data_IF_304998689599
#
_entry.id   IF_304998689599
#
_cell.length_a   1.000
_cell.length_b   1.000
_cell.length_c   1.000
_cell.angle_alpha   90.00
_cell.angle_beta   90.00
_cell.angle_gamma   90.00
#
_symmetry.space_group_name_H-M   'P 1'
#
loop_
_entity.id
_entity.type
_entity.pdbx_description
1 polymer ?
#
# COMPACT_ATOMS: atom_id res chain seq x y z
N UNK A 1 48.61 -2.71 -26.67
CA UNK A 1 47.85 -3.73 -26.04
C UNK A 1 46.33 -3.01 -25.22
N UNK A 2 45.33 -2.71 -25.73
CA UNK A 2 44.33 -2.18 -25.46
C UNK A 2 43.80 -2.53 -23.55
N UNK A 3 44.26 -1.85 -22.52
CA UNK A 3 42.92 -2.89 -21.55
C UNK A 3 41.72 -1.91 -21.67
N UNK A 4 40.53 -3.04 -22.10
CA UNK A 4 39.53 -2.88 -22.30
C UNK A 4 39.12 -2.07 -20.94
N UNK A 5 38.49 -1.52 -20.45
CA UNK A 5 37.69 -0.51 -19.52
C UNK A 5 36.35 -0.70 -19.80
N UNK A 6 35.75 -1.46 -19.87
CA UNK A 6 34.25 -1.40 -19.45
C UNK A 6 33.94 -1.19 -17.66
N UNK A 7 32.84 -0.12 -17.50
CA UNK A 7 32.30 0.13 -16.64
C UNK A 7 31.51 -0.96 -15.99
N UNK A 8 32.54 -1.05 -14.86
CA UNK A 8 31.39 -2.69 -14.19
C UNK A 8 30.28 -1.49 -13.13
N UNK A 9 28.64 -2.08 -14.00
CA UNK A 9 27.70 -1.22 -13.45
C UNK A 9 27.42 -1.70 -12.30
N UNK A 10 27.40 -0.93 -10.89
CA UNK A 10 26.74 -1.00 -10.02
C UNK A 10 25.38 -1.25 -9.86
N UNK A 11 24.63 -2.84 -9.76
CA UNK A 11 23.54 -2.51 -10.42
C UNK A 11 23.25 -2.35 -8.48
N UNK A 12 22.35 -1.30 -8.25
CA UNK A 12 21.68 -0.80 -6.74
C UNK A 12 20.75 -2.02 -6.05
N UNK A 13 20.78 -2.16 -4.63
CA UNK A 13 19.95 -3.29 -3.95
C UNK A 13 18.82 -3.71 -4.69
N UNK A 14 17.76 -2.77 -5.71
CA UNK A 14 16.70 -2.39 -5.82
C UNK A 14 16.62 -3.31 -7.47
N UNK A 15 17.59 -3.23 -8.33
CA UNK A 15 17.64 -3.79 -9.53
C UNK A 15 17.93 -5.47 -9.55
N UNK A 16 18.75 -5.63 -8.30
CA UNK A 16 19.09 -7.12 -8.30
C UNK A 16 18.04 -8.18 -7.96
N UNK A 17 16.79 -7.23 -6.94
CA UNK A 17 16.14 -7.78 -6.12
C UNK A 17 14.74 -7.78 -7.39
N UNK A 18 14.78 -7.50 -8.51
CA UNK A 18 13.62 -7.18 -9.36
C UNK A 18 13.85 -8.04 -10.26
N UNK A 19 15.30 -8.38 -10.39
CA UNK A 19 15.64 -9.47 -11.60
C UNK A 19 15.37 -10.87 -10.75
N UNK A 20 15.42 -10.71 -9.54
CA UNK A 20 14.89 -12.32 -8.83
C UNK A 20 13.72 -12.82 -8.36
N UNK A 21 12.74 -11.44 -8.78
CA UNK A 21 11.22 -11.65 -8.57
C UNK A 21 10.77 -11.60 -10.45
N UNK A 22 11.20 -11.44 -11.30
CA UNK A 22 11.35 -11.80 -12.95
C UNK A 22 10.12 -11.00 -12.86
N UNK A 23 9.21 -10.91 -14.28
CA UNK A 23 8.29 -10.17 -14.53
C UNK A 23 7.02 -10.09 -13.85
N UNK A 24 6.60 -8.80 -13.42
CA UNK A 24 5.24 -8.71 -12.68
C UNK A 24 4.10 -9.56 -13.11
N UNK A 25 3.55 -9.48 -14.58
CA UNK A 25 2.56 -9.59 -15.23
C UNK A 25 2.62 -12.12 -15.05
N UNK A 26 3.15 -12.24 -14.43
CA UNK A 26 3.08 -13.90 -13.92
C UNK A 26 2.69 -14.03 -12.65
N UNK A 27 2.52 -13.04 -11.93
CA UNK A 27 1.56 -13.22 -10.28
C UNK A 27 1.08 -14.57 -10.55
N UNK A 28 0.51 -15.22 -9.97
CA UNK A 28 0.23 -17.09 -10.00
C UNK A 28 -0.25 -17.13 -8.61
N UNK A 29 -1.14 -17.39 -7.72
CA UNK A 29 -1.42 -18.38 -6.73
C UNK A 29 -0.08 -19.11 -5.75
N UNK A 30 0.26 -19.13 -4.92
CA UNK A 30 1.19 -19.97 -4.83
C UNK A 30 1.16 -21.60 -4.18
N UNK A 31 2.42 -22.59 -5.06
CA UNK A 31 2.20 -23.78 -4.87
C UNK A 31 2.83 -23.98 -3.62
N UNK A 32 2.49 -25.50 -3.23
CA UNK A 32 3.05 -25.90 -2.35
C UNK A 32 4.40 -26.33 -2.59
N UNK A 33 5.76 -26.52 -1.46
CA UNK A 33 6.79 -26.71 -2.40
C UNK A 33 6.55 -28.49 -1.79
N UNK A 34 7.53 -29.40 -2.51
CA UNK A 34 7.45 -30.87 -2.67
C UNK A 34 8.98 -31.52 -2.54
N UNK A 35 9.78 -30.41 -2.25
CA UNK A 35 11.40 -30.97 -2.17
C UNK A 35 12.31 -30.32 -1.33
N UNK A 36 13.26 -31.06 -0.13
CA UNK A 36 14.35 -29.92 0.27
C UNK A 36 15.31 -29.36 -0.21
N UNK A 37 15.54 -27.87 -0.12
CA UNK A 37 17.10 -27.97 0.66
C UNK A 37 17.28 -26.26 1.22
N UNK A 38 18.33 -26.30 1.54
CA UNK A 38 18.95 -25.40 2.54
C UNK A 38 18.80 -24.16 2.46
N UNK A 39 19.14 -23.13 3.92
CA UNK A 39 19.07 -21.92 3.78
C UNK A 39 20.46 -21.05 3.96
N UNK A 40 20.72 -19.83 3.60
CA UNK A 40 21.52 -18.56 4.25
C UNK A 40 21.18 -17.72 4.46
N UNK A 41 21.50 -16.43 5.28
CA UNK A 41 21.05 -15.34 5.93
C UNK A 41 21.78 -13.77 5.23
N UNK A 42 20.81 -13.02 5.80
CA UNK A 42 21.58 -11.78 5.48
C UNK A 42 20.73 -10.17 6.07
N UNK A 43 21.41 -10.18 7.20
CA UNK A 43 21.01 -8.84 7.88
C UNK A 43 21.30 -7.74 7.48
N UNK A 44 20.54 -6.83 8.50
CA UNK A 44 20.16 -5.41 8.01
C UNK A 44 20.67 -4.40 9.55
N UNK A 45 20.68 -2.85 8.82
CA UNK A 45 20.79 -1.88 9.91
C UNK A 45 19.90 -0.42 9.68
N UNK A 46 20.01 0.40 10.94
CA UNK A 46 18.52 1.37 11.22
C UNK A 46 19.05 2.09 10.81
N UNK A 47 17.93 3.01 10.22
CA UNK A 47 18.09 5.00 10.64
C UNK A 47 18.09 5.52 11.83
N UNK A 48 18.14 6.90 11.81
CA UNK A 48 18.40 7.98 12.99
C UNK A 48 17.15 8.72 12.66
N UNK A 49 16.09 9.86 13.21
CA UNK A 49 15.07 10.92 12.89
C UNK A 49 15.94 12.35 12.92
N UNK A 50 14.96 13.41 13.37
CA UNK A 50 14.58 14.72 13.56
C UNK A 50 13.91 15.14 13.93
N UNK A 51 13.62 16.10 14.70
CA UNK A 51 12.34 16.62 15.06
C UNK A 51 11.60 18.21 14.48
N UNK A 52 10.68 18.46 14.55
CA UNK A 52 10.42 19.79 14.82
C UNK A 52 9.07 20.46 14.95
N UNK A 53 8.59 21.25 15.51
CA UNK A 53 7.57 22.19 16.25
C UNK A 53 6.83 23.33 15.69
N UNK A 54 5.68 23.37 16.00
CA UNK A 54 4.33 24.62 15.89
C UNK A 54 4.07 24.95 14.59
N UNK A 55 2.78 24.20 13.83
CA UNK A 55 1.58 25.25 13.58
C UNK A 55 0.51 24.43 14.28
N UNK A 56 -0.29 25.42 15.35
CA UNK A 56 -0.70 24.88 16.07
C UNK A 56 -1.73 23.61 16.81
N UNK A 57 -2.84 23.61 16.37
CA UNK A 57 -3.68 22.37 16.86
C UNK A 57 -4.38 21.41 15.41
N UNK A 58 -4.27 21.35 13.72
CA UNK A 58 -4.55 20.97 13.44
C UNK A 58 -3.16 19.20 12.78
N UNK A 59 -2.07 20.31 13.32
CA UNK A 59 -0.46 19.24 13.83
C UNK A 59 -0.64 18.82 14.99
N UNK A 60 -1.35 18.82 16.05
CA UNK A 60 -1.60 18.35 17.55
C UNK A 60 -1.90 17.03 17.15
N UNK A 61 -1.02 15.87 17.42
CA UNK A 61 -1.15 14.54 17.53
C UNK A 61 -2.18 14.06 18.46
N UNK A 62 -2.77 13.29 18.95
CA UNK A 62 -3.39 12.30 19.90
C UNK A 62 -2.52 11.40 19.91
N UNK A 63 -2.09 11.43 21.23
CA UNK A 63 -1.73 9.98 21.54
C UNK A 63 -2.97 8.88 22.43
N UNK A 64 -2.61 7.78 22.04
CA UNK A 64 -3.50 6.65 22.22
C UNK A 64 -2.60 5.56 22.41
N UNK A 65 -2.70 4.64 23.47
CA UNK A 65 -1.92 3.14 23.75
C UNK A 65 -0.49 3.67 23.24
N UNK A 66 0.39 4.69 23.69
CA UNK A 66 1.32 4.95 23.08
C UNK A 66 1.95 4.83 21.49
N UNK A 67 1.31 5.00 20.75
CA UNK A 67 0.85 5.64 19.19
C UNK A 67 0.48 6.78 19.41
N UNK A 68 0.84 7.68 17.62
CA UNK A 68 0.07 9.08 17.51
C UNK A 68 -0.69 8.73 16.23
N UNK A 69 -1.86 9.58 16.84
CA UNK A 69 -2.78 9.66 15.53
C UNK A 69 -3.18 10.91 15.65
N UNK A 70 -3.79 10.96 14.13
CA UNK A 70 -4.42 12.77 13.19
C UNK A 70 -5.30 13.05 14.34
N UNK A 71 -5.37 14.66 14.45
CA UNK A 71 -6.71 15.28 15.14
C UNK A 71 -7.76 15.46 14.30
N UNK A 72 -7.39 16.24 13.02
CA UNK A 72 -8.16 16.67 11.92
C UNK A 72 -9.48 15.58 11.35
N UNK A 73 -10.76 15.51 11.67
CA UNK A 73 -11.54 14.14 11.95
C UNK A 73 -11.33 12.86 12.19
N UNK A 74 -10.89 13.37 14.03
CA UNK A 74 -10.07 12.45 14.87
C UNK A 74 -11.26 11.43 15.20
N UNK A 75 -10.61 9.63 14.94
CA UNK A 75 -10.99 8.49 15.62
C UNK A 75 -11.55 8.29 13.79
N UNK A 76 -11.49 8.39 12.82
CA UNK A 76 -12.06 8.57 11.28
C UNK A 76 -11.35 7.40 10.68
N UNK A 77 -9.50 7.75 11.04
CA UNK A 77 -8.42 6.86 10.21
C UNK A 77 -7.91 6.02 11.64
N UNK A 78 -7.66 4.37 11.31
CA UNK A 78 -7.61 4.00 12.64
C UNK A 78 -5.90 3.41 12.80
N UNK A 79 -5.64 3.92 11.94
CA UNK A 79 -3.60 3.63 11.60
C UNK A 79 -2.75 4.82 12.20
N UNK A 80 -1.84 4.77 13.02
CA UNK A 80 -1.13 6.05 13.71
C UNK A 80 -0.55 6.49 12.66
N UNK A 81 0.49 7.99 12.81
CA UNK A 81 0.89 8.91 12.14
C UNK A 81 2.22 9.01 12.75
N UNK A 82 3.09 7.99 13.50
CA UNK A 82 4.05 8.40 14.31
C UNK A 82 5.38 7.84 13.22
N UNK A 83 6.22 7.91 14.00
CA UNK A 83 7.87 7.93 12.81
C UNK A 83 7.95 6.14 12.80
N UNK A 84 7.43 5.29 13.32
CA UNK A 84 7.26 3.87 13.81
C UNK A 84 6.36 3.79 12.01
N UNK A 85 5.16 3.86 11.85
CA UNK A 85 3.85 3.88 10.78
C UNK A 85 4.44 4.37 9.98
N UNK A 86 5.65 5.52 9.62
CA UNK A 86 6.51 6.37 8.67
C UNK A 86 6.93 5.26 8.21
N UNK A 87 8.01 4.78 8.57
CA UNK A 87 9.54 3.97 8.59
C UNK A 87 8.70 2.66 7.60
N UNK A 88 6.99 2.17 8.03
CA UNK A 88 6.24 1.14 7.16
C UNK A 88 6.36 1.59 5.87
N UNK A 89 5.62 2.46 5.78
CA UNK A 89 5.32 3.28 4.47
C UNK A 89 6.37 3.73 4.07
N UNK A 90 7.37 3.64 4.08
CA UNK A 90 8.59 3.75 3.57
C UNK A 90 8.93 2.94 2.74
N UNK A 91 9.07 1.78 3.73
CA UNK A 91 9.52 0.03 3.07
C UNK A 91 8.70 -0.73 2.37
N UNK A 92 7.08 -0.13 2.76
CA UNK A 92 5.85 -0.76 1.97
C UNK A 92 5.92 -0.71 1.02
N UNK A 93 6.23 1.23 0.02
CA UNK A 93 6.53 1.89 -0.63
C UNK A 93 7.41 0.66 -1.63
N UNK A 94 8.89 0.83 -1.31
CA UNK A 94 9.77 -0.08 -2.16
C UNK A 94 9.27 -1.38 -2.45
N UNK A 95 8.60 -1.99 -1.37
CA UNK A 95 8.12 -3.52 -1.79
C UNK A 95 7.16 -3.10 -2.70
N UNK A 96 6.47 -2.65 -2.68
CA UNK A 96 5.18 -2.30 -3.78
C UNK A 96 5.73 -1.98 -5.45
N UNK A 97 6.80 -1.05 -5.10
CA UNK A 97 7.44 -0.80 -6.71
C UNK A 97 8.20 -2.00 -6.99
N UNK A 98 8.76 -2.92 -6.31
CA UNK A 98 9.64 -4.19 -6.64
C UNK A 98 8.72 -4.96 -7.26
N UNK A 99 7.52 -5.45 -6.85
CA UNK A 99 6.20 -6.35 -7.48
C UNK A 99 5.81 -5.69 -8.92
N UNK A 100 5.96 -4.36 -9.04
CA UNK A 100 5.61 -3.82 -10.36
C UNK A 100 6.68 -3.83 -11.65
N UNK A 101 8.04 -4.31 -11.44
CA UNK A 101 8.76 -3.88 -12.01
C UNK A 101 9.67 -2.87 -12.18
N UNK A 102 9.49 -2.41 -10.62
CA UNK A 102 10.23 -0.74 -10.08
C UNK A 102 9.20 0.36 -10.62
N UNK A 103 8.49 -0.06 -11.26
CA UNK A 103 7.40 1.18 -11.65
C UNK A 103 6.91 1.65 -10.46
N UNK A 104 6.37 3.00 -11.12
CA UNK A 104 4.94 3.70 -10.27
C UNK A 104 3.83 3.55 -10.51
N UNK A 105 3.91 2.61 -11.97
CA UNK A 105 1.54 2.91 -12.30
C UNK A 105 2.17 1.76 -13.58
N UNK A 106 0.94 1.27 -13.72
CA UNK A 106 0.95 0.11 -15.21
C UNK A 106 -0.05 0.26 -16.29
N UNK A 107 -1.16 1.48 -15.67
CA UNK A 107 -1.76 2.31 -16.60
C UNK A 107 -0.87 2.54 -18.33
N UNK A 108 -1.71 2.65 -19.29
CA UNK A 108 -1.57 2.88 -20.13
C UNK A 108 -1.09 4.69 -20.82
N UNK A 109 -0.78 5.07 -20.01
CA UNK A 109 -0.35 6.42 -20.06
C UNK A 109 0.59 7.22 -20.79
N UNK A 110 -0.02 7.80 -21.60
CA UNK A 110 1.11 8.86 -22.56
C UNK A 110 2.12 9.72 -21.42
N UNK A 111 3.56 9.83 -21.15
CA UNK A 111 3.52 10.17 -20.06
C UNK A 111 4.95 11.35 -20.91
N UNK A 112 4.93 11.11 -22.07
CA UNK A 112 6.02 11.76 -23.20
C UNK A 112 5.35 13.34 -23.61
N UNK A 113 4.34 13.70 -22.84
CA UNK A 113 3.90 14.73 -22.87
C UNK A 113 3.34 15.38 -21.12
N UNK A 114 3.49 16.73 -20.84
CA UNK A 114 2.66 17.20 -19.63
C UNK A 114 1.59 16.27 -19.29
N UNK A 115 1.14 16.19 -18.16
CA UNK A 115 -0.02 15.19 -17.21
C UNK A 115 -0.07 15.83 -16.12
N UNK A 116 -1.21 15.86 -15.67
CA UNK A 116 -1.97 16.51 -14.16
C UNK A 116 -1.84 14.87 -13.89
N UNK A 117 -1.65 14.82 -12.41
CA UNK A 117 -1.63 13.45 -11.62
C UNK A 117 -1.93 13.94 -10.50
N UNK A 118 -2.81 13.14 -9.89
CA UNK A 118 -3.52 13.62 -8.25
C UNK A 118 -3.19 12.09 -7.91
N UNK A 119 -2.34 11.90 -6.42
CA UNK A 119 -1.99 11.02 -5.73
C UNK A 119 -3.40 11.16 -4.26
N UNK A 120 -3.97 10.31 -4.69
CA UNK A 120 -5.14 10.43 -3.12
C UNK A 120 -4.53 9.11 -2.22
N UNK A 121 -4.67 9.71 -1.17
CA UNK A 121 -4.44 9.51 -0.15
C UNK A 121 -3.09 9.04 0.30
N UNK A 122 -1.81 10.25 0.36
CA UNK A 122 -0.79 9.99 -0.36
C UNK A 122 0.63 9.24 0.77
N UNK A 123 -0.30 9.62 1.79
CA UNK A 123 0.47 9.35 3.43
C UNK A 123 1.99 10.33 3.52
N UNK A 124 2.87 9.67 3.25
CA UNK A 124 3.99 10.43 3.12
C UNK A 124 4.48 11.35 2.35
N UNK A 125 4.04 11.12 0.99
CA UNK A 125 3.79 11.58 -0.19
C UNK A 125 5.14 10.79 -1.48
N UNK A 126 5.72 9.94 -0.67
CA UNK A 126 6.72 9.20 -1.54
C UNK A 126 6.30 9.09 -2.75
N UNK A 127 5.35 8.25 -3.14
CA UNK A 127 4.87 8.13 -4.56
C UNK A 127 5.05 9.43 -5.62
N UNK A 128 4.19 10.00 -4.81
CA UNK A 128 4.10 11.98 -5.56
C UNK A 128 5.28 12.31 -5.60
N UNK A 129 6.16 12.29 -4.82
CA UNK A 129 7.40 12.66 -4.96
C UNK A 129 8.69 12.22 -5.97
N UNK A 130 8.79 10.82 -5.95
CA UNK A 130 9.27 9.91 -6.69
C UNK A 130 8.60 10.70 -8.49
N UNK A 131 7.40 10.04 -8.39
CA UNK A 131 6.68 9.97 -9.78
C UNK A 131 6.97 11.88 -10.27
N UNK A 132 6.91 12.72 -9.59
CA UNK A 132 7.21 14.63 -9.74
C UNK A 132 9.00 14.22 -10.36
N UNK A 133 9.76 13.69 -9.87
CA UNK A 133 11.42 13.91 -9.87
C UNK A 133 11.24 12.51 -11.42
N UNK A 134 10.66 11.57 -11.56
CA UNK A 134 10.89 10.43 -12.59
C UNK A 134 10.14 11.77 -14.28
N UNK A 135 9.11 12.38 -13.93
CA UNK A 135 8.40 12.72 -14.70
C UNK A 135 8.24 14.59 -14.70
N UNK A 136 9.49 15.42 -14.80
CA UNK A 136 9.24 16.56 -14.42
C UNK A 136 8.48 17.42 -15.30
N UNK A 137 8.02 17.19 -16.61
CA UNK A 137 7.34 17.69 -17.13
C UNK A 137 5.97 17.53 -16.75
N UNK A 138 5.47 16.86 -15.51
CA UNK A 138 3.94 16.49 -15.09
C UNK A 138 3.75 17.78 -13.89
N UNK A 139 2.47 17.87 -13.48
CA UNK A 139 2.09 18.71 -12.43
C UNK A 139 1.28 17.51 -11.19
N UNK A 140 2.29 17.39 -10.27
CA UNK A 140 1.77 16.45 -9.64
C UNK A 140 0.76 16.75 -7.74
N UNK A 141 -0.05 16.55 -7.57
CA UNK A 141 -0.84 16.98 -6.30
C UNK A 141 -1.14 15.73 -5.38
N UNK A 142 -0.69 15.57 -4.36
CA UNK A 142 -1.10 14.38 -3.49
C UNK A 142 -1.81 14.77 -2.22
N UNK A 143 -2.83 14.27 -2.10
CA UNK A 143 -4.10 14.44 -0.66
C UNK A 143 -3.53 13.82 0.26
N UNK A 144 -4.06 14.01 1.91
CA UNK A 144 -3.78 13.11 2.43
C UNK A 144 -4.97 14.06 4.18
N UNK A 145 -5.13 13.18 4.72
CA UNK A 145 -5.81 13.66 5.45
C UNK A 145 -4.93 14.68 6.84
N UNK A 146 -3.84 13.85 6.83
CA UNK A 146 -2.88 13.55 7.76
C UNK A 146 -1.30 14.95 7.01
N UNK A 147 -1.03 15.77 7.87
CA UNK A 147 -0.04 16.54 7.44
C UNK A 147 1.49 16.09 7.86
N UNK A 148 1.97 14.87 7.18
CA UNK A 148 3.07 14.40 7.51
C UNK A 148 4.11 14.09 6.28
N UNK A 149 3.70 15.18 5.45
CA UNK A 149 4.80 15.10 3.84
C UNK A 149 5.59 16.24 3.97
N UNK A 150 6.74 15.49 3.53
CA UNK A 150 8.21 16.36 3.37
C UNK A 150 7.68 18.02 2.99
N UNK A 151 8.84 18.93 3.57
CA UNK A 151 8.53 20.30 3.54
C UNK A 151 9.21 20.78 1.82
N UNK A 152 9.88 19.92 1.27
CA UNK A 152 11.14 19.86 0.58
C UNK A 152 10.83 19.08 -0.79
N UNK A 153 10.42 19.25 -1.73
CA UNK A 153 9.41 18.84 -3.07
C UNK A 153 9.72 18.92 -4.10
N UNK A 154 9.59 18.12 -5.17
CA UNK A 154 10.14 18.93 -6.35
C UNK A 154 9.30 20.07 -6.79
N UNK A 155 9.75 21.11 -7.56
CA UNK A 155 9.25 22.40 -7.63
C UNK A 155 7.50 22.06 -9.15
N UNK A 156 7.60 21.15 -9.11
CA UNK A 156 6.48 20.63 -9.65
C UNK A 156 5.38 19.68 -9.26
N UNK A 157 5.85 19.25 -7.63
CA UNK A 157 4.62 18.36 -6.59
C UNK A 157 4.21 19.63 -5.30
N UNK A 158 2.97 19.23 -5.23
CA UNK A 158 2.80 19.95 -3.96
C UNK A 158 1.71 19.30 -3.63
N UNK A 159 0.93 19.46 -1.73
CA UNK A 159 0.63 18.83 -1.05
C UNK A 159 -0.79 19.58 -0.83
N UNK A 160 -2.14 18.60 -0.47
CA UNK A 160 -3.23 19.30 -0.01
C UNK A 160 -3.45 18.53 1.67
N UNK A 161 -3.92 19.43 2.47
CA UNK A 161 -4.64 18.52 3.52
C UNK A 161 -5.95 18.20 3.36
N UNK A 162 -6.89 17.36 2.71
CA UNK A 162 -7.96 16.77 2.13
C UNK A 162 -8.28 15.82 1.99
N UNK A 163 -10.00 15.54 2.94
CA UNK A 163 -10.63 14.46 2.78
C UNK A 163 -10.65 13.86 1.23
N UNK A 164 -10.43 12.66 1.41
CA UNK A 164 -11.25 12.13 -0.19
C UNK A 164 -12.38 12.08 -0.47
N UNK A 165 -12.95 11.94 0.47
CA UNK A 165 -14.70 11.39 0.72
C UNK A 165 -14.94 12.70 0.83
N UNK A 166 -14.62 14.04 0.92
CA UNK A 166 -15.37 15.24 0.97
C UNK A 166 -15.63 15.87 -0.55
N UNK A 167 -16.16 16.41 -0.79
CA UNK A 167 -16.12 17.34 -2.65
C UNK A 167 -14.78 17.89 -3.05
N UNK A 168 -13.72 17.24 -3.83
CA UNK A 168 -13.35 17.46 -4.89
C UNK A 168 -12.92 19.22 -5.31
N UNK A 169 -12.19 19.87 -4.79
CA UNK A 169 -11.67 21.00 -5.50
C UNK A 169 -10.75 21.80 -6.01
N UNK A 170 -10.63 21.44 -6.87
CA UNK A 170 -9.05 21.32 -8.05
C UNK A 170 -9.02 22.56 -9.07
N UNK A 171 -9.64 23.32 -8.49
CA UNK A 171 -9.96 25.27 -9.36
C UNK A 171 -9.73 24.80 -11.38
N UNK A 172 -11.27 23.92 -11.24
CA UNK A 172 -11.24 23.15 -12.77
C UNK A 172 -10.22 22.48 -13.64
N UNK A 173 -8.79 22.11 -12.75
CA UNK A 173 -7.88 21.29 -13.14
C UNK A 173 -8.69 19.78 -13.38
N UNK A 174 -8.21 19.21 -14.61
CA UNK A 174 -8.53 17.90 -14.68
C UNK A 174 -7.21 17.02 -14.93
N UNK A 175 -7.29 15.87 -14.06
CA UNK A 175 -6.11 14.92 -13.98
C UNK A 175 -6.13 14.31 -15.14
N UNK A 176 -5.14 13.74 -15.59
CA UNK A 176 -4.79 12.26 -16.71
C UNK A 176 -4.86 10.96 -16.11
N UNK A 177 -3.86 11.56 -14.74
CA UNK A 177 -3.97 10.35 -13.72
C UNK A 177 -4.52 10.33 -12.84
N UNK A 178 -5.52 9.95 -11.93
CA UNK A 178 -5.37 9.73 -10.62
C UNK A 178 -4.85 8.23 -10.04
N UNK A 179 -4.15 8.36 -9.00
CA UNK A 179 -3.22 7.37 -8.48
C UNK A 179 -3.90 6.93 -6.85
N UNK A 180 -3.96 6.22 -6.27
CA UNK A 180 -4.00 5.51 -4.93
C UNK A 180 -3.81 4.31 -4.47
N UNK A 181 -2.88 3.67 -3.18
CA UNK A 181 -2.88 2.55 -3.20
C UNK A 181 -2.86 2.48 -1.55
N UNK A 182 -3.06 1.21 -1.09
CA UNK A 182 -2.89 0.91 0.11
C UNK A 182 -4.25 1.54 1.37
N UNK A 183 -5.55 2.10 0.71
CA UNK A 183 -6.56 2.52 1.09
C UNK A 183 -7.42 1.96 1.80
N UNK A 184 -7.22 0.75 1.76
CA UNK A 184 -8.29 -0.42 2.22
C UNK A 184 -8.82 -0.08 3.75
N UNK A 185 -8.16 1.14 4.63
CA UNK A 185 -8.73 2.02 6.17
C UNK A 185 -9.12 3.10 5.66
N UNK A 186 -9.01 3.84 4.57
CA UNK A 186 -9.02 5.05 4.12
C UNK A 186 -10.59 5.71 4.09
N UNK A 187 -11.00 5.06 3.71
CA UNK A 187 -12.95 5.54 2.95
C UNK A 187 -13.67 4.43 3.68
N UNK A 188 -14.82 5.02 4.14
CA UNK A 188 -16.40 4.52 4.44
C UNK A 188 -16.84 3.85 3.31
N UNK A 189 -17.01 5.20 2.17
CA UNK A 189 -17.03 4.67 0.76
C UNK A 189 -16.16 5.04 -0.47
N UNK A 190 -15.47 3.79 -0.44
CA UNK A 190 -14.63 4.34 -1.91
C UNK A 190 -15.19 3.89 -3.09
N UNK A 191 -16.46 3.33 -3.34
CA UNK A 191 -16.80 3.62 -4.49
C UNK A 191 -17.26 5.14 -4.49
N UNK A 192 -17.78 5.87 -3.72
CA UNK A 192 -17.77 7.32 -4.01
C UNK A 192 -16.87 8.65 -3.90
N UNK A 193 -15.76 7.34 -3.41
CA UNK A 193 -14.56 8.34 -3.86
C UNK A 193 -13.40 7.92 -5.63
N UNK A 194 -13.67 6.80 -5.75
CA UNK A 194 -13.78 6.39 -7.27
C UNK A 194 -14.74 7.49 -8.10
N UNK A 195 -15.87 7.63 -7.71
CA UNK A 195 -16.79 8.28 -8.21
C UNK A 195 -16.64 9.87 -8.84
N UNK A 196 -16.02 10.23 -7.44
CA UNK A 196 -15.41 11.59 -7.41
C UNK A 196 -14.16 11.58 -8.85
N UNK A 197 -13.31 10.45 -8.33
CA UNK A 197 -12.16 10.42 -9.58
C UNK A 197 -12.60 10.14 -11.00
N UNK A 198 -13.42 9.99 -11.02
CA UNK A 198 -14.15 9.72 -12.83
C UNK A 198 -14.61 11.41 -12.74
N UNK A 199 -15.24 11.74 -12.00
CA UNK A 199 -15.51 13.12 -12.48
C UNK A 199 -14.37 14.55 -12.68
N UNK A 200 -12.98 13.65 -12.22
CA UNK A 200 -11.96 14.92 -11.88
C UNK A 200 -11.02 14.10 -13.15
N UNK A 201 -11.11 13.48 -13.47
CA UNK A 201 -10.26 12.62 -15.03
C UNK A 201 -10.87 13.73 -15.91
N UNK A 202 -9.76 13.99 -16.74
CA UNK A 202 -9.93 14.36 -18.35
C UNK A 202 -10.56 13.18 -19.04
N UNK A 203 -11.09 13.14 -20.41
CA UNK A 203 -11.37 12.09 -21.15
C UNK A 203 -10.13 11.59 -21.93
N UNK A 204 -10.34 9.91 -21.26
CA UNK A 204 -8.87 9.27 -21.87
C UNK A 204 -7.99 9.21 -20.96
N UNK A 205 -7.98 9.77 -19.80
CA UNK A 205 -7.20 10.00 -18.27
C UNK A 205 -7.68 8.07 -17.51
N UNK A 206 -6.88 7.84 -16.53
CA UNK A 206 -6.88 6.84 -15.55
C UNK A 206 -6.80 6.80 -14.34
N UNK A 207 -7.96 5.97 -13.67
CA UNK A 207 -8.28 5.81 -12.35
C UNK A 207 -7.10 4.59 -12.05
N UNK A 208 -5.84 4.25 -11.36
CA UNK A 208 -5.04 3.37 -10.77
C UNK A 208 -5.20 3.04 -9.71
N UNK A 209 -5.30 1.95 -8.73
CA UNK A 209 -5.87 1.47 -7.74
C UNK A 209 -5.08 0.48 -7.21
N UNK A 210 -4.32 -0.01 -5.62
CA UNK A 210 -3.51 -0.76 -5.51
C UNK A 210 -3.75 -1.05 -3.83
N UNK A 211 -4.39 -2.19 -3.46
CA UNK A 211 -5.10 -2.09 -2.32
C UNK A 211 -4.56 -4.20 -2.20
N UNK A 212 -4.19 -4.16 -0.83
CA UNK A 212 -4.26 -5.59 0.26
C UNK A 212 -5.90 -5.65 0.26
N UNK A 213 -5.90 -7.13 0.44
CA UNK A 213 -7.36 -7.71 0.41
C UNK A 213 -7.60 -8.73 1.39
N UNK A 214 -8.08 -8.10 2.46
CA UNK A 214 -8.52 -9.09 3.74
C UNK A 214 -9.92 -9.87 3.59
N UNK A 215 -10.00 -11.47 4.19
CA UNK A 215 -9.05 -11.55 5.04
C UNK A 215 -7.56 -12.49 4.51
N UNK A 216 -6.51 -12.89 5.04
CA UNK A 216 -5.50 -13.49 4.63
C UNK A 216 -5.92 -14.85 4.08
N UNK A 217 -5.08 -15.75 3.02
CA UNK A 217 -5.67 -16.61 2.24
C UNK A 217 -4.80 -17.60 3.14
N UNK A 218 -4.92 -19.00 2.60
CA UNK A 218 -3.92 -20.16 3.21
C UNK A 218 -4.33 -21.10 2.06
N UNK A 219 -3.46 -21.41 1.56
CA UNK A 219 -2.84 -22.91 0.54
C UNK A 219 -3.36 -23.59 1.49
N UNK A 220 -3.23 -24.49 2.38
CA UNK A 220 -4.05 -25.52 2.91
C UNK A 220 -4.63 -25.17 4.34
N UNK A 221 -5.61 -26.21 4.62
CA UNK A 221 -6.19 -26.18 6.09
C UNK A 221 -5.07 -25.43 7.27
N UNK A 222 -5.19 -24.22 7.76
CA UNK A 222 -4.31 -23.89 8.66
C UNK A 222 -4.77 -24.67 10.04
N UNK A 223 -4.08 -24.70 11.46
CA UNK A 223 -3.64 -25.34 12.70
C UNK A 223 -5.48 -25.02 12.97
N UNK A 224 -6.31 -25.72 13.86
CA UNK A 224 -7.27 -25.31 14.84
C UNK A 224 -7.26 -24.43 15.40
N UNK A 225 -6.21 -24.16 15.93
CA UNK A 225 -6.05 -22.93 17.22
C UNK A 225 -5.26 -21.79 17.00
N UNK A 226 -5.07 -21.86 15.29
CA UNK A 226 -4.06 -20.90 14.88
C UNK A 226 -4.82 -19.48 14.85
N UNK A 227 -3.51 -18.48 15.68
CA UNK A 227 -3.92 -17.02 16.44
C UNK A 227 -4.08 -16.34 15.13
N UNK A 228 -3.56 -16.36 14.01
CA UNK A 228 -3.71 -15.48 12.59
C UNK A 228 -5.06 -16.15 12.03
N UNK A 229 -5.54 -17.12 12.35
CA UNK A 229 -6.74 -17.07 11.07
C UNK A 229 -7.66 -16.36 12.67
N UNK A 230 -7.75 -16.75 14.24
CA UNK A 230 -8.43 -16.13 14.74
C UNK A 230 -8.55 -14.24 14.51
N UNK A 231 -6.98 -13.52 14.22
CA UNK A 231 -6.53 -12.27 14.20
C UNK A 231 -7.43 -12.19 12.71
N UNK A 232 -7.24 -12.22 12.40
CA UNK A 232 -7.80 -12.40 10.45
C UNK A 232 -9.41 -12.21 10.51
N UNK A 233 -10.40 -13.01 11.27
CA UNK A 233 -11.58 -12.78 11.58
C UNK A 233 -11.85 -11.78 12.26
N UNK A 234 -11.33 -11.31 13.53
CA UNK A 234 -11.35 -9.80 14.27
C UNK A 234 -11.45 -9.71 13.57
N UNK A 235 -9.97 -8.83 12.80
CA UNK A 235 -9.80 -7.85 11.80
C UNK A 235 -11.11 -7.12 10.91
N UNK A 236 -11.47 -8.10 10.02
CA UNK A 236 -12.70 -8.38 9.13
C UNK A 236 -14.35 -7.69 9.97
N UNK A 237 -13.97 -8.65 10.90
CA UNK A 237 -15.29 -8.05 12.10
C UNK A 237 -15.19 -6.62 12.28
N UNK A 238 -14.11 -6.14 13.19
CA UNK A 238 -13.90 -4.28 13.49
C UNK A 238 -13.72 -3.77 12.54
N UNK A 239 -12.78 -3.86 11.38
CA UNK A 239 -13.24 -2.75 10.36
C UNK A 239 -14.24 -2.88 9.57
N UNK A 240 -15.54 -3.80 9.63
CA UNK A 240 -16.78 -4.03 8.68
C UNK A 240 -17.52 -3.06 10.03
N UNK A 241 -17.28 -3.32 11.26
CA UNK A 241 -17.88 -2.78 11.97
C UNK A 241 -17.66 -0.81 12.56
N UNK A 242 -16.19 -0.87 12.16
CA UNK A 242 -16.11 0.63 11.70
C UNK A 242 -16.66 1.32 10.53
N UNK A 243 -16.92 0.53 9.78
CA UNK A 243 -17.91 1.39 8.56
C UNK A 243 -16.78 1.05 7.63
N UNK A 244 -15.77 0.34 7.22
CA UNK A 244 -14.07 0.42 6.58
C UNK A 244 -14.03 -1.03 6.30
N UNK A 245 -15.00 -1.51 5.82
CA UNK A 245 -14.67 -3.24 5.43
C UNK A 245 -12.77 -3.44 4.82
N UNK A 246 -12.50 -4.25 4.79
CA UNK A 246 -11.01 -4.36 4.41
C UNK A 246 -11.31 -5.10 3.23
N UNK A 247 -12.30 -5.67 2.96
CA UNK A 247 -12.84 -6.19 2.09
C UNK A 247 -13.02 -5.80 0.81
N UNK A 248 -13.10 -4.54 0.63
CA UNK A 248 -13.79 -3.73 -0.04
C UNK A 248 -13.02 -3.79 -1.56
N UNK A 249 -11.30 -3.73 -1.48
CA UNK A 249 -10.55 -4.45 -2.41
C UNK A 249 -11.31 -5.57 -3.49
N UNK A 250 -11.98 -6.46 -2.93
CA UNK A 250 -12.62 -7.60 -3.85
C UNK A 250 -13.96 -6.82 -4.61
N UNK A 251 -14.33 -5.35 -4.62
CA UNK A 251 -14.96 -5.09 -5.61
C UNK A 251 -14.87 -4.00 -6.82
N UNK A 252 -13.42 -3.53 -6.28
CA UNK A 252 -12.81 -2.24 -7.52
C UNK A 252 -13.23 -2.33 -8.80
N UNK A 253 -12.92 -3.79 -9.57
CA UNK A 253 -13.44 -3.76 -10.97
C UNK A 253 -14.65 -3.42 -11.23
N UNK A 254 -15.66 -4.25 -10.31
CA UNK A 254 -17.17 -3.97 -10.13
C UNK A 254 -17.53 -2.65 -10.54
N UNK A 255 -16.95 -1.79 -9.10
CA UNK A 255 -17.43 -0.34 -8.74
C UNK A 255 -16.82 0.37 -10.20
N UNK A 256 -15.84 0.00 -10.34
CA UNK A 256 -15.44 0.81 -11.84
C UNK A 256 -16.41 0.83 -12.97
N UNK A 257 -16.75 -0.48 -12.98
CA UNK A 257 -17.95 -0.79 -14.16
C UNK A 257 -19.06 0.27 -13.97
N UNK A 258 -19.75 0.01 -12.63
CA UNK A 258 -21.05 0.46 -12.41
C UNK A 258 -21.05 2.33 -12.52
N UNK A 259 -19.21 2.71 -12.47
CA UNK A 259 -19.54 3.89 -12.53
C UNK A 259 -18.91 4.83 -14.23
N UNK A 260 -19.06 3.46 -14.86
CA UNK A 260 -18.44 3.92 -15.80
C UNK A 260 -17.14 4.07 -16.93
N UNK A 261 -16.23 3.81 -16.12
CA UNK A 261 -14.72 3.58 -16.38
C UNK A 261 -15.13 2.37 -17.63
N UNK A 262 -14.00 2.38 -18.31
CA UNK A 262 -13.89 1.67 -19.75
C UNK A 262 -12.27 1.10 -19.89
N UNK A 263 -11.75 -0.23 -20.46
CA UNK A 263 -10.61 -0.54 -20.83
C UNK A 263 -10.34 -1.12 -19.47
N UNK A 264 -11.09 -1.54 -18.37
CA UNK A 264 -10.52 -2.02 -17.14
C UNK A 264 -9.44 -3.18 -17.46
N UNK A 265 -8.80 -3.49 -16.64
CA UNK A 265 -7.67 -3.98 -16.30
C UNK A 265 -7.81 -4.23 -14.93
N UNK A 266 -8.28 -5.50 -14.09
CA UNK A 266 -8.00 -6.28 -12.95
C UNK A 266 -6.78 -7.27 -13.28
N UNK A 267 -5.49 -7.46 -11.73
CA UNK A 267 -4.54 -8.19 -11.99
C UNK A 267 -4.92 -8.43 -10.33
N UNK A 268 -4.99 -9.95 -10.29
CA UNK A 268 -4.45 -10.10 -8.64
C UNK A 268 -3.05 -10.70 -8.16
N UNK A 269 -2.81 -9.87 -7.13
CA UNK A 269 -1.42 -10.43 -6.67
C UNK A 269 -1.75 -11.03 -5.35
N UNK A 270 -1.03 -12.25 -5.41
CA UNK A 270 -0.42 -12.83 -4.11
C UNK A 270 1.07 -12.82 -3.75
N UNK A 271 1.00 -13.12 -2.48
CA UNK A 271 2.09 -13.11 -2.16
C UNK A 271 2.41 -13.83 -0.59
N UNK A 272 3.26 -15.22 -0.22
CA UNK A 272 2.88 -15.49 0.15
C UNK A 272 3.64 -15.03 1.80
N UNK A 273 3.16 -15.66 2.90
CA UNK A 273 4.21 -14.65 4.55
C UNK A 273 5.25 -15.26 5.21
N UNK A 274 5.16 -16.64 4.59
CA UNK A 274 6.29 -17.00 4.88
C UNK A 274 7.33 -17.65 3.69
N UNK A 275 8.38 -18.04 3.40
CA UNK A 275 9.15 -19.36 2.72
C UNK A 275 8.92 -20.43 2.30
N UNK A 276 7.26 -20.80 2.49
CA UNK A 276 6.72 -22.16 2.26
C UNK A 276 6.90 -22.30 0.87
N UNK A 277 6.36 -21.18 0.00
CA UNK A 277 6.35 -21.76 -1.50
C UNK A 277 7.29 -21.34 -2.29
N UNK A 278 6.99 -22.29 -3.29
CA UNK A 278 7.86 -22.48 -4.14
C UNK A 278 8.60 -21.81 -5.20
N UNK A 279 9.72 -21.56 -5.47
CA UNK A 279 10.23 -20.09 -6.50
C UNK A 279 10.84 -19.43 -5.98
N UNK A 280 12.40 -18.74 -6.09
CA UNK A 280 13.08 -17.77 -5.93
C UNK A 280 12.15 -16.51 -6.06
N UNK A 281 11.47 -16.32 -6.64
CA UNK A 281 10.12 -14.67 -6.96
C UNK A 281 9.63 -15.10 -5.02
N UNK A 282 8.99 -16.05 -5.44
CA UNK A 282 7.95 -16.30 -3.95
C UNK A 282 8.72 -16.12 -2.15
N UNK A 283 9.92 -16.72 -2.45
CA UNK A 283 10.87 -16.56 -0.79
C UNK A 283 11.32 -15.23 -1.07
N UNK A 284 11.79 -14.62 -1.70
CA UNK A 284 12.46 -13.22 -1.58
C UNK A 284 11.17 -12.43 -1.32
N UNK A 285 9.97 -12.70 -2.13
CA UNK A 285 8.75 -11.76 -1.81
C UNK A 285 8.01 -11.96 -0.75
N UNK A 286 8.05 -13.09 -0.05
CA UNK A 286 7.71 -13.64 1.36
C UNK A 286 8.82 -12.78 2.37
N UNK A 287 9.75 -12.80 2.28
CA UNK A 287 10.35 -11.92 3.10
C UNK A 287 10.27 -10.32 3.28
N UNK A 288 10.05 -9.96 1.98
CA UNK A 288 9.49 -8.52 2.47
C UNK A 288 8.21 -8.25 3.32
N UNK A 289 7.12 -9.27 2.26
CA UNK A 289 5.50 -8.98 2.41
C UNK A 289 5.59 -9.35 4.51
N UNK A 290 6.29 -10.60 4.53
CA UNK A 290 6.12 -11.01 6.18
C UNK A 290 6.83 -9.41 6.99
N UNK A 291 8.16 -9.25 6.46
CA UNK A 291 8.41 -7.45 7.49
C UNK A 291 7.61 -6.66 7.27
N UNK A 292 6.82 -6.13 6.16
CA UNK A 292 5.89 -5.44 5.71
C UNK A 292 4.71 -5.36 7.29
N UNK A 293 4.27 -7.06 7.11
CA UNK A 293 2.91 -7.59 8.02
C UNK A 293 3.56 -7.35 9.48
N UNK A 294 4.31 -7.64 9.86
CA UNK A 294 5.25 -7.39 10.91
C UNK A 294 4.95 -6.48 11.57
N UNK A 295 5.97 -4.99 11.12
CA UNK A 295 5.75 -4.08 11.07
C UNK A 295 4.59 -3.46 11.66
N UNK A 296 3.48 -3.48 10.82
CA UNK A 296 2.17 -2.84 10.80
C UNK A 296 1.37 -3.66 11.76
N UNK A 297 1.72 -5.11 11.86
CA UNK A 297 0.20 -5.76 12.90
C UNK A 297 -0.12 -5.00 14.21
N UNK A 298 1.00 -4.35 14.61
CA UNK A 298 0.14 -3.71 16.05
C UNK A 298 -0.93 -2.15 15.49
N UNK A 299 -0.21 -1.34 14.42
CA UNK A 299 -0.85 -0.66 14.23
C UNK A 299 -2.15 -0.87 13.65
N UNK A 300 -2.16 -1.80 12.85
CA UNK A 300 -3.52 -2.51 12.29
C UNK A 300 -4.58 -3.15 13.27
N UNK A 301 -4.05 -3.47 14.02
CA UNK A 301 -4.59 -4.19 15.23
C UNK A 301 -5.65 -3.25 16.56
N UNK A 302 -4.27 -2.14 17.25
CA UNK A 302 -4.53 -1.86 18.14
C UNK A 302 -5.88 -0.56 18.20
N UNK A 303 -6.23 0.47 17.35
CA UNK A 303 -7.65 1.00 17.56
C UNK A 303 -8.56 0.06 17.13
N UNK A 304 -8.55 -0.80 16.26
CA UNK A 304 -9.98 -1.37 15.84
C UNK A 304 -9.97 -2.39 16.95
N UNK A 305 -9.38 -2.79 17.74
CA UNK A 305 -9.94 -3.86 18.46
C UNK A 305 -10.02 -3.23 19.84
N UNK A 306 -9.10 -1.97 20.34
CA UNK A 306 -9.61 -1.52 21.70
C UNK A 306 -10.91 -0.81 21.49
N UNK A 307 -11.22 -0.05 20.53
CA UNK A 307 -12.09 1.06 20.03
C UNK A 307 -13.17 0.28 19.83
N UNK A 308 -13.19 -0.66 18.95
CA UNK A 308 -14.69 -1.15 18.46
C UNK A 308 -14.69 -2.77 18.79
N UNK A 309 -13.72 -3.49 18.93
CA UNK A 309 -13.81 -4.51 19.95
C UNK A 309 -14.04 -4.66 21.44
N UNK A 310 -14.02 -3.63 22.28
CA UNK A 310 -13.64 -3.37 23.38
C UNK A 310 -12.58 -4.11 24.22
N UNK A 311 -11.65 -4.76 23.41
CA UNK A 311 -10.08 -5.29 24.07
C UNK A 311 -9.55 -4.53 24.99
N UNK A 312 -8.61 -5.09 26.25
CA UNK A 312 -8.04 -4.43 26.50
C UNK A 312 -6.53 -4.47 26.06
N UNK A 313 -5.95 -3.66 25.92
CA UNK A 313 -4.70 -3.43 25.17
C UNK A 313 -4.13 -4.45 25.48
N UNK A 314 -3.50 -4.78 26.97
CA UNK A 314 -2.71 -5.90 26.98
C UNK A 314 -3.53 -7.77 26.13
N UNK A 315 -4.73 -7.22 26.03
CA UNK A 315 -5.11 -8.46 25.58
C UNK A 315 -5.21 -9.07 23.96
N UNK A 316 -4.53 -7.33 23.54
CA UNK A 316 -4.50 -7.05 21.95
C UNK A 316 -2.60 -7.74 21.97
N UNK A 317 -2.07 -7.13 22.80
CA UNK A 317 -0.52 -7.40 22.78
C UNK A 317 -0.38 -8.92 22.47
N UNK A 318 -0.70 -9.50 23.82
CA UNK A 318 -0.82 -11.08 24.19
C UNK A 318 -1.26 -11.83 23.29
N UNK A 319 -2.37 -11.35 22.21
CA UNK A 319 -2.68 -12.09 21.08
C UNK A 319 -1.64 -11.86 20.00
N UNK A 320 -1.60 -11.04 19.71
CA UNK A 320 -0.37 -10.08 18.92
C UNK A 320 1.06 -10.89 18.73
N UNK A 321 1.35 -11.64 20.01
CA UNK A 321 2.51 -12.24 20.11
C UNK A 321 2.11 -13.33 19.71
N UNK A 322 1.30 -14.16 19.49
CA UNK A 322 1.01 -15.57 19.13
C UNK A 322 0.55 -15.29 17.37
N UNK A 323 0.08 -14.06 17.06
CA UNK A 323 -0.09 -14.29 15.25
C UNK A 323 1.15 -14.05 14.74
N UNK A 324 2.45 -13.22 15.62
CA UNK A 324 3.60 -12.95 14.95
C UNK A 324 4.31 -14.27 14.26
N UNK A 325 3.64 -15.26 15.73
CA UNK A 325 4.51 -16.82 15.75
C UNK A 325 4.41 -17.38 14.86
N UNK A 326 2.84 -17.39 14.34
CA UNK A 326 2.23 -18.28 13.07
C UNK A 326 2.28 -17.44 11.98
N UNK A 327 2.43 -16.13 12.00
CA UNK A 327 3.35 -15.50 10.57
C UNK A 327 4.52 -15.49 10.38
N UNK A 328 5.50 -16.29 11.22
CA UNK A 328 6.52 -16.97 10.55
C UNK A 328 6.79 -18.26 10.46
N UNK A 329 5.72 -18.94 10.87
CA UNK A 329 5.72 -20.09 10.91
C UNK A 329 5.60 -20.96 9.47
N UNK A 330 6.59 -21.45 9.01
CA UNK A 330 6.16 -22.23 7.57
C UNK A 330 5.43 -23.36 7.09
N UNK A 331 4.91 -23.94 8.73
CA UNK A 331 4.00 -25.18 8.31
C UNK A 331 2.43 -24.44 8.07
N UNK A 332 2.61 -23.00 8.66
CA UNK A 332 1.14 -22.54 7.83
C UNK A 332 1.62 -21.34 6.67
N UNK A 333 0.74 -22.03 5.82
CA UNK A 333 0.77 -21.26 4.74
C UNK A 333 -0.27 -20.53 4.05
N UNK A 334 -0.01 -19.72 5.28
CA UNK A 334 -0.79 -18.48 4.47
C UNK A 334 -0.15 -17.35 3.33
N UNK A 335 -0.78 -16.67 2.64
CA UNK A 335 -0.09 -15.55 1.90
C UNK A 335 -1.35 -14.83 1.76
N UNK A 336 -1.15 -13.76 1.38
CA UNK A 336 -1.82 -12.09 1.32
C UNK A 336 -2.48 -12.45 -0.31
N UNK A 337 -3.67 -11.80 -0.67
CA UNK A 337 -4.46 -11.67 -1.53
C UNK A 337 -4.21 -10.23 -1.48
N UNK A 338 -3.97 -9.40 -3.29
CA UNK A 338 -4.25 -7.99 -3.32
C UNK A 338 -4.67 -7.72 -4.53
N UNK A 339 -5.25 -6.72 -4.84
CA UNK A 339 -5.32 -6.17 -6.40
C UNK A 339 -4.70 -5.23 -6.98
N UNK A 340 -4.46 -5.27 -7.58
CA UNK A 340 -4.04 -3.66 -9.17
C UNK A 340 -5.10 -3.84 -10.14
N UNK A 341 -5.79 -2.47 -9.82
CA UNK A 341 -7.04 -2.67 -10.88
C UNK A 341 -6.92 -0.88 -11.63
N UNK A 342 -6.93 -0.67 -12.55
CA UNK A 342 -7.31 0.95 -13.78
C UNK A 342 -8.23 0.79 -14.68
N UNK A 343 -8.79 1.70 -14.58
CA UNK A 343 -9.66 2.26 -15.69
C UNK A 343 -9.60 3.07 -16.19
N UNK A 344 -10.18 3.43 -17.59
CA UNK A 344 -10.39 4.61 -18.31
C UNK A 344 -11.56 5.71 -18.26
N UNK A 345 -11.61 6.36 -18.07
CA UNK A 345 -12.33 7.40 -18.71
C UNK A 345 -12.82 7.28 -19.86
N UNK A 346 -14.03 7.02 -20.92
CA UNK A 346 -14.42 7.05 -21.91
C UNK A 346 -14.14 8.78 -22.37
N UNK A 347 -14.04 9.11 -23.64
CA UNK A 347 -14.27 9.75 -24.42
C UNK A 347 -12.40 10.47 -24.93
N UNK A 348 -11.80 9.67 -25.02
CA UNK A 348 -11.10 9.75 -25.63
C UNK A 348 -10.33 9.22 -26.82
N UNK A 349 -10.88 9.71 -28.53
CA UNK A 349 -10.66 9.34 -29.47
C UNK A 349 -9.25 8.96 -29.67
N UNK A 350 -8.42 8.06 -30.04
CA UNK A 350 -6.71 8.41 -31.07
C UNK A 350 -7.21 8.42 -32.35
#
# INVERSE_FOLDING_TARGET
>A
MEMNTEPRVVTTPTSYIIEELGSYVDAREPELDSGSDTDSALGGMSLRSSNFTVESELYRHIEENGRTYHRYKHGQYPLPNDALEQDRLEFQHRLLRMTIDGKLFVSPLDTDRPINVLDVATGTGIWAVEFADEYPQSTVIGTDLSPIQPQYVPTNCSFRIEDAEDPWTFDDLKFDLIHGRVLLSCFCSPKTVFASAFQALKPGGYLELRDPIFPFRYASPPPEDCALVKWNNMIVEASTKAGRPWTNGAYYKQWMEEIGFVDIVERREFAPMSPWAKGQRNKVLSVWVQKNVLMGLEAMSMALFTRVLGMEKEQVKELLVAVKADIENKRIHCYSEGVLVYGRKPGGDS
#
